data_IF_484932831374
#
_entry.id   IF_484932831374
#
_cell.length_a   1.000
_cell.length_b   1.000
_cell.length_c   1.000
_cell.angle_alpha   90.00
_cell.angle_beta   90.00
_cell.angle_gamma   90.00
#
_symmetry.space_group_name_H-M   'P 1'
#
loop_
_entity.id
_entity.type
_entity.pdbx_description
1 polymer ?
#
# COMPACT_ATOMS: atom_id res chain seq x y z
N UNK A 1 0.29 -0.74 -18.53
CA UNK A 1 0.00 -0.85 -16.98
C UNK A 1 0.65 0.11 -16.16
N UNK A 2 -0.19 0.87 -14.82
CA UNK A 2 0.15 1.23 -14.21
C UNK A 2 1.14 0.93 -12.76
N UNK A 3 2.06 1.18 -12.42
CA UNK A 3 2.73 0.95 -11.12
C UNK A 3 3.23 1.81 -10.03
N UNK A 4 2.72 1.64 -8.62
CA UNK A 4 2.72 2.62 -7.80
C UNK A 4 3.74 1.76 -6.55
N UNK A 5 4.88 2.72 -6.08
CA UNK A 5 5.71 2.32 -5.46
C UNK A 5 4.62 3.07 -3.81
N UNK A 6 4.78 2.15 -2.66
CA UNK A 6 3.85 2.58 -1.40
C UNK A 6 4.57 2.02 -0.25
N UNK A 7 4.43 3.12 0.60
CA UNK A 7 5.05 2.61 2.09
C UNK A 7 3.73 3.37 3.26
N UNK A 8 3.50 2.12 4.01
CA UNK A 8 2.66 2.36 4.75
C UNK A 8 2.89 1.81 6.51
N UNK A 9 2.51 2.45 7.50
CA UNK A 9 2.24 2.18 8.96
C UNK A 9 1.78 1.04 8.77
N UNK A 10 1.68 0.16 10.09
CA UNK A 10 1.56 -1.08 10.16
C UNK A 10 1.47 -1.56 11.74
N UNK A 11 0.45 -1.62 12.28
CA UNK A 11 0.93 -2.31 14.03
C UNK A 11 0.24 -3.71 13.77
N UNK A 12 0.58 -4.68 15.05
CA UNK A 12 0.22 -6.08 15.40
C UNK A 12 -1.00 -5.78 16.34
N UNK A 13 -1.41 -5.02 17.13
CA UNK A 13 -1.92 -4.64 18.03
C UNK A 13 -2.30 -2.94 18.12
N UNK A 14 -3.38 -2.59 18.87
CA UNK A 14 -3.71 -1.17 19.14
C UNK A 14 -2.31 -1.25 20.26
N UNK A 15 -1.85 0.16 20.49
CA UNK A 15 -0.79 0.33 20.88
C UNK A 15 0.98 0.28 20.81
N UNK A 16 0.80 -0.93 20.01
CA UNK A 16 2.27 -1.21 19.56
C UNK A 16 3.00 -0.37 18.98
N UNK A 17 4.08 -0.18 18.76
CA UNK A 17 4.87 0.43 17.90
C UNK A 17 4.84 0.27 16.45
N UNK A 18 4.23 0.74 15.90
CA UNK A 18 3.99 0.64 14.06
C UNK A 18 5.32 -0.18 13.60
N UNK A 19 5.17 -0.45 12.43
CA UNK A 19 6.21 -1.47 11.98
C UNK A 19 5.97 -0.68 10.21
N UNK A 20 6.93 -0.19 9.41
CA UNK A 20 6.77 0.44 7.75
C UNK A 20 6.69 -0.52 6.88
N UNK A 21 6.14 -1.02 6.57
CA UNK A 21 5.99 -1.63 5.53
C UNK A 21 6.06 -1.08 4.02
N UNK A 22 6.29 -1.99 3.02
CA UNK A 22 6.52 -1.28 1.60
C UNK A 22 6.61 -2.06 0.48
N UNK A 23 6.09 -1.69 -0.55
CA UNK A 23 5.85 -2.71 -1.51
C UNK A 23 5.20 -2.02 -3.33
N UNK A 24 4.78 -2.46 -3.95
CA UNK A 24 4.65 -2.09 -5.07
C UNK A 24 3.49 -2.99 -5.38
N UNK A 25 2.72 -2.19 -6.21
CA UNK A 25 1.17 -3.12 -6.65
C UNK A 25 0.98 -2.06 -8.35
N UNK A 26 0.78 -2.85 -9.09
CA UNK A 26 0.48 -2.93 -10.50
C UNK A 26 -0.67 -3.18 -10.79
N UNK A 27 -1.22 -1.96 -11.97
CA UNK A 27 -2.70 -2.24 -12.54
C UNK A 27 -2.87 -1.91 -13.68
N UNK A 28 -3.42 -2.31 -14.32
CA UNK A 28 -3.93 -1.83 -15.65
C UNK A 28 -5.28 -0.69 -16.12
N UNK A 29 -5.23 0.17 -15.03
CA UNK A 29 -6.02 1.18 -15.02
C UNK A 29 -5.46 2.19 -13.86
N UNK A 30 -5.49 3.47 -13.79
CA UNK A 30 -5.05 4.87 -12.70
C UNK A 30 -5.96 3.83 -11.73
N UNK A 31 -5.50 4.08 -10.35
CA UNK A 31 -5.66 3.64 -8.85
C UNK A 31 -5.95 5.17 -8.42
N UNK A 32 -7.05 4.86 -7.96
CA UNK A 32 -7.43 6.02 -6.67
C UNK A 32 -6.80 6.12 -5.12
N UNK A 33 -6.59 6.49 -4.53
CA UNK A 33 -5.75 6.21 -2.67
C UNK A 33 -6.47 5.54 -2.29
N UNK A 34 -7.83 4.98 -2.39
CA UNK A 34 -8.34 4.38 -1.67
C UNK A 34 -8.18 2.97 -2.37
N UNK A 35 -8.04 2.78 -3.78
CA UNK A 35 -7.57 1.46 -4.47
C UNK A 35 -6.59 0.40 -3.62
N UNK A 36 -5.60 1.96 -4.17
CA UNK A 36 -4.40 1.40 -3.50
C UNK A 36 -4.45 0.78 -1.80
N UNK A 37 -4.55 1.86 -1.33
CA UNK A 37 -4.74 1.55 0.46
C UNK A 37 -5.57 0.37 0.57
N UNK A 38 -6.50 -0.56 -0.23
CA UNK A 38 -6.80 -1.72 -0.27
C UNK A 38 -5.92 -2.48 -0.69
N UNK A 39 -5.19 -2.32 -1.53
CA UNK A 39 -4.63 -2.69 -2.19
C UNK A 39 -3.21 -3.54 -1.30
N UNK A 40 -2.57 -2.37 -0.66
CA UNK A 40 -1.32 -2.49 0.22
C UNK A 40 -1.89 -3.44 1.38
N UNK A 41 -2.77 -3.27 2.10
CA UNK A 41 -3.70 -3.91 2.70
C UNK A 41 -3.86 -5.47 2.52
N UNK A 42 -4.26 -5.74 1.86
CA UNK A 42 -4.38 -6.80 1.27
C UNK A 42 -3.06 -7.81 0.85
N UNK A 43 -2.09 -6.91 0.63
CA UNK A 43 -0.77 -7.80 0.61
C UNK A 43 -0.20 -7.74 2.49
N UNK A 44 -0.63 -6.77 2.95
CA UNK A 44 0.06 -7.06 4.58
C UNK A 44 -0.10 -8.53 4.91
N UNK A 45 1.49 -9.21 5.76
CA UNK A 45 1.04 -9.89 6.77
C UNK A 45 -0.36 -9.86 7.46
N UNK A 46 -1.32 -11.12 7.73
CA UNK A 46 -2.00 -11.11 8.51
C UNK A 46 -2.42 -10.99 9.86
N UNK A 47 -0.63 -10.67 10.51
CA UNK A 47 -0.68 -10.30 11.73
C UNK A 47 -1.22 -8.67 12.02
N UNK A 48 -1.34 -8.28 10.93
CA UNK A 48 -1.33 -6.48 11.17
C UNK A 48 -2.56 -6.31 11.17
N UNK A 49 -3.21 -5.20 12.16
CA UNK A 49 -4.59 -4.95 12.42
C UNK A 49 -4.74 -3.71 12.56
N UNK A 50 -3.83 -2.93 12.52
CA UNK A 50 -4.11 -1.18 12.38
C UNK A 50 -2.97 -0.68 11.21
N UNK A 51 -3.45 0.08 10.15
CA UNK A 51 -3.08 0.55 9.34
C UNK A 51 -3.14 2.09 9.09
N UNK A 52 -1.70 2.79 8.70
CA UNK A 52 -2.27 4.37 9.07
C UNK A 52 -1.18 5.06 8.19
N UNK A 53 -0.86 6.43 7.45
CA UNK A 53 -0.03 6.91 6.72
C UNK A 53 0.42 5.92 5.55
N UNK A 54 -0.76 5.87 4.84
CA UNK A 54 -0.57 5.38 3.36
C UNK A 54 0.23 6.76 2.65
N UNK A 55 1.46 6.53 1.81
CA UNK A 55 1.90 7.25 1.06
C UNK A 55 1.88 6.20 -0.28
N UNK A 56 2.23 6.76 -1.50
CA UNK A 56 2.35 6.18 -2.50
C UNK A 56 2.71 6.91 -3.26
N UNK A 57 3.35 6.81 -4.86
CA UNK A 57 3.95 7.39 -5.72
C UNK A 57 3.51 6.19 -7.03
N UNK A 58 3.26 6.70 -8.04
CA UNK A 58 2.94 6.23 -9.24
C UNK A 58 5.03 5.84 -10.23
N UNK A 59 5.56 5.09 -10.08
CA UNK A 59 6.68 4.88 -10.59
C UNK A 59 6.85 4.41 -11.91
N UNK A 60 5.43 4.11 -12.77
CA UNK A 60 5.43 3.63 -14.12
C UNK A 60 4.40 3.41 -14.76
N UNK A 61 4.13 4.38 -15.81
CA UNK A 61 2.77 4.27 -16.82
C UNK A 61 3.02 3.88 -17.69
N UNK A 62 2.64 3.09 -18.41
CA UNK A 62 2.86 2.42 -19.94
C UNK A 62 1.41 2.57 -20.62
N UNK A 63 1.90 3.10 -21.50
CA UNK A 63 0.75 3.88 -22.47
C UNK A 63 0.65 3.38 -23.61
N UNK A 64 1.29 2.41 -23.95
CA UNK A 64 1.94 1.72 -25.66
C UNK A 64 0.34 0.58 -24.71
#
# INVERSE_FOLDING_TARGET
MHKYSYTMSAATELGSAPDRLTGTIEAHHPMTHQQIRLAAIDKAPAQYLNFNELEYQEIETNTN
#
